data_IF_589188204813
#
_entry.id   IF_589188204813
#
_cell.length_a   1.000
_cell.length_b   1.000
_cell.length_c   1.000
_cell.angle_alpha   90.00
_cell.angle_beta   90.00
_cell.angle_gamma   90.00
#
_symmetry.space_group_name_H-M   'P 1'
#
loop_
_entity.id
_entity.type
_entity.pdbx_description
1 polymer ?
#
# COMPACT_ATOMS: atom_id res chain seq x y z
N UNK A 1 -6.88 -25.10 2.91
CA UNK A 1 -6.71 -26.20 2.10
C UNK A 1 -5.65 -25.67 0.94
N UNK A 2 -5.97 -25.56 0.05
CA UNK A 2 -5.45 -25.09 -1.45
C UNK A 2 -4.36 -23.85 -1.09
N UNK A 3 -5.23 -22.68 -0.53
CA UNK A 3 -4.75 -21.27 -0.48
C UNK A 3 -3.95 -21.47 0.97
N UNK A 4 -4.42 -22.16 1.77
CA UNK A 4 -3.06 -22.57 2.77
C UNK A 4 -1.64 -22.96 2.00
N UNK A 5 -1.79 -23.90 1.09
CA UNK A 5 -0.43 -24.55 0.40
C UNK A 5 -0.66 -23.73 -0.26
N UNK A 6 -0.90 -22.37 -0.61
CA UNK A 6 -0.06 -21.35 -1.55
C UNK A 6 0.59 -20.45 -1.25
N UNK A 7 -0.40 -19.92 -0.06
CA UNK A 7 0.28 -18.90 0.68
C UNK A 7 1.69 -19.69 1.58
N UNK A 8 1.86 -20.87 1.73
CA UNK A 8 3.08 -21.25 2.20
C UNK A 8 4.27 -21.72 1.00
N UNK A 9 3.67 -21.84 0.30
CA UNK A 9 4.64 -21.73 -1.34
C UNK A 9 5.25 -20.52 -1.23
N UNK A 10 4.37 -19.12 -1.53
CA UNK A 10 4.79 -18.03 -1.86
C UNK A 10 5.65 -17.52 -0.58
N UNK A 11 5.48 -17.84 0.59
CA UNK A 11 6.25 -17.88 1.77
C UNK A 11 7.61 -18.20 2.06
N UNK A 12 7.83 -19.68 1.32
CA UNK A 12 9.13 -20.12 1.11
C UNK A 12 10.13 -19.57 -0.14
N UNK A 13 9.09 -19.39 -1.24
CA UNK A 13 9.68 -18.50 -2.43
C UNK A 13 10.30 -16.55 -1.79
N UNK A 14 9.75 -16.05 -1.49
CA UNK A 14 10.05 -15.00 -0.55
C UNK A 14 10.96 -15.04 0.49
N UNK A 15 11.29 -15.89 1.29
CA UNK A 15 12.30 -16.41 1.97
C UNK A 15 13.64 -16.83 1.26
N UNK A 16 13.36 -17.51 0.13
CA UNK A 16 14.74 -17.93 -0.46
C UNK A 16 15.31 -16.91 -1.59
N UNK A 17 14.01 -15.95 -1.92
CA UNK A 17 14.67 -14.54 -2.95
C UNK A 17 15.01 -13.62 -1.59
N UNK A 18 14.40 -13.65 -0.68
CA UNK A 18 15.25 -12.46 0.11
C UNK A 18 16.79 -13.34 1.01
N UNK A 19 16.94 -14.65 1.33
CA UNK A 19 18.11 -15.15 1.57
C UNK A 19 19.33 -14.82 0.45
N UNK A 20 19.01 -15.41 -0.99
CA UNK A 20 19.70 -14.91 -1.90
C UNK A 20 19.75 -13.19 -1.99
N UNK A 21 19.32 -12.41 -2.10
CA UNK A 21 19.42 -11.29 -2.02
C UNK A 21 20.32 -10.59 -0.65
N UNK A 22 19.95 -10.82 0.26
CA UNK A 22 20.90 -10.76 1.27
C UNK A 22 21.68 -11.46 1.98
N UNK A 23 22.40 -12.30 0.91
CA UNK A 23 23.49 -12.83 1.26
C UNK A 23 24.35 -12.26 0.01
N UNK A 24 24.15 -11.63 -1.02
CA UNK A 24 24.58 -11.13 -2.33
C UNK A 24 24.88 -9.52 -1.60
N UNK A 25 24.00 -8.84 -0.94
CA UNK A 25 24.13 -7.67 -0.67
C UNK A 25 25.67 -7.98 0.75
N UNK A 26 25.79 -8.61 1.77
CA UNK A 26 26.08 -8.71 2.34
C UNK A 26 27.62 -9.07 2.12
N UNK A 27 27.97 -10.05 0.89
CA UNK A 27 29.19 -10.35 0.18
C UNK A 27 29.69 -9.15 -0.21
N UNK A 28 28.77 -8.22 -1.33
CA UNK A 28 29.12 -6.93 -1.84
C UNK A 28 29.30 -6.32 -0.78
N UNK A 29 29.17 -5.69 0.36
CA UNK A 29 29.41 -5.48 1.19
C UNK A 29 30.84 -5.12 1.98
N UNK A 30 30.87 -6.56 2.38
CA UNK A 30 32.16 -6.92 2.78
C UNK A 30 33.53 -6.82 1.69
N UNK A 31 32.93 -7.16 0.02
CA UNK A 31 34.59 -6.52 -0.86
C UNK A 31 33.90 -5.26 -0.52
N UNK A 32 33.39 -4.53 -0.81
CA UNK A 32 33.48 -2.88 -0.69
C UNK A 32 34.42 -2.47 0.11
N UNK A 33 34.53 -2.82 1.43
CA UNK A 33 35.30 -2.79 2.70
C UNK A 33 36.30 -3.11 2.58
N UNK A 34 37.21 -4.38 1.89
CA UNK A 34 38.10 -4.48 2.00
C UNK A 34 38.85 -3.88 0.69
N UNK A 35 37.99 -3.43 0.08
CA UNK A 35 39.03 -2.31 -1.54
C UNK A 35 38.85 -0.99 -1.20
N UNK A 36 38.07 -0.36 0.19
CA UNK A 36 37.70 1.28 0.55
C UNK A 36 39.05 2.25 0.09
N UNK A 37 40.32 1.33 0.62
CA UNK A 37 41.35 1.66 1.01
C UNK A 37 42.26 1.94 -0.42
N UNK A 38 42.43 1.08 -0.95
CA UNK A 38 43.48 0.48 -1.78
C UNK A 38 42.89 0.55 -3.52
N UNK A 39 41.61 0.91 -3.51
CA UNK A 39 40.74 0.96 -4.99
C UNK A 39 39.51 1.47 -4.95
N UNK A 40 39.15 2.92 -4.15
CA UNK A 40 37.72 3.63 -3.93
C UNK A 40 36.58 3.53 -5.52
N UNK A 41 37.74 3.66 -6.47
CA UNK A 41 36.97 4.00 -7.70
C UNK A 41 36.13 2.37 -7.87
N UNK A 42 36.70 1.32 -7.46
CA UNK A 42 36.00 0.18 -7.73
C UNK A 42 35.18 -0.44 -6.29
N UNK A 43 35.24 0.50 -5.17
CA UNK A 43 34.10 0.13 -4.00
C UNK A 43 33.35 0.57 -4.60
N UNK A 44 33.35 1.83 -4.77
CA UNK A 44 32.10 2.92 -5.45
C UNK A 44 31.30 1.76 -6.31
N UNK A 45 31.95 1.30 -7.33
CA UNK A 45 31.12 0.93 -8.50
C UNK A 45 30.27 -0.57 -7.64
N UNK A 46 30.77 -1.07 -6.85
CA UNK A 46 30.60 -2.13 -5.84
C UNK A 46 29.35 -2.20 -5.29
N UNK A 47 29.27 -1.00 -4.49
CA UNK A 47 28.45 -0.18 -3.81
C UNK A 47 27.05 0.03 -4.46
N UNK A 48 27.21 0.16 -5.99
CA UNK A 48 26.05 0.71 -7.02
C UNK A 48 25.60 -0.82 -7.49
N UNK A 49 26.60 -2.00 -7.47
CA UNK A 49 26.10 -3.34 -7.87
C UNK A 49 24.98 -3.88 -6.75
N UNK A 50 25.28 -3.54 -5.34
CA UNK A 50 24.50 -3.29 -4.06
C UNK A 50 23.67 -2.91 -4.43
N UNK A 51 23.20 -1.76 -4.48
CA UNK A 51 21.92 -0.85 -4.28
C UNK A 51 21.33 -1.79 -5.09
N UNK A 52 21.40 -1.97 -6.26
CA UNK A 52 20.63 -2.39 -7.91
C UNK A 52 20.35 -4.07 -6.97
N UNK A 53 20.93 -4.50 -6.71
CA UNK A 53 20.89 -6.07 -6.71
C UNK A 53 19.60 -5.73 -5.34
N UNK A 54 19.80 -4.83 -4.53
CA UNK A 54 18.98 -4.66 -2.99
C UNK A 54 17.53 -3.99 -4.01
N UNK A 55 17.46 -2.78 -5.01
CA UNK A 55 16.47 -2.64 -5.91
C UNK A 55 16.06 -3.87 -6.20
N UNK A 56 16.35 -4.72 -7.24
CA UNK A 56 15.54 -5.50 -7.95
C UNK A 56 15.43 -6.97 -6.97
N UNK A 57 15.85 -7.68 -6.21
CA UNK A 57 14.99 -8.21 -5.14
C UNK A 57 14.04 -7.52 -4.37
N UNK A 58 13.86 -6.32 -3.89
CA UNK A 58 12.85 -5.75 -2.98
C UNK A 58 11.53 -5.68 -4.21
N UNK A 59 11.74 -5.29 -5.59
CA UNK A 59 10.73 -5.64 -6.67
C UNK A 59 10.30 -7.44 -6.81
N UNK A 60 11.42 -8.31 -6.70
CA UNK A 60 11.03 -9.26 -6.31
C UNK A 60 9.56 -9.75 -5.52
N UNK A 61 10.16 -9.61 -4.39
CA UNK A 61 9.31 -10.15 -2.97
C UNK A 61 8.13 -8.91 -3.32
N UNK A 62 8.06 -7.75 -3.81
CA UNK A 62 7.09 -7.34 -4.28
C UNK A 62 6.18 -7.81 -5.25
N UNK A 63 6.47 -8.22 -5.77
CA UNK A 63 5.31 -9.25 -6.98
C UNK A 63 5.09 -10.31 -6.28
N UNK A 64 6.17 -11.49 -5.26
CA UNK A 64 5.61 -12.63 -4.97
C UNK A 64 4.40 -12.10 -3.87
N UNK A 65 4.53 -11.37 -3.02
CA UNK A 65 3.52 -10.52 -2.38
C UNK A 65 2.27 -9.36 -2.79
N UNK A 66 2.31 -9.10 -3.69
CA UNK A 66 0.90 -8.88 -4.71
C UNK A 66 0.18 -9.91 -5.10
N UNK A 67 0.90 -11.13 -5.42
CA UNK A 67 0.46 -12.46 -5.78
C UNK A 67 -0.77 -12.88 -4.29
N UNK A 68 0.06 -12.12 -3.35
CA UNK A 68 -1.28 -12.51 -2.18
C UNK A 68 -2.20 -11.38 -1.84
N UNK A 69 -3.48 -11.61 -2.87
CA UNK A 69 -4.60 -10.74 -2.42
C UNK A 69 -5.14 -11.05 -0.91
N UNK A 70 -5.70 -10.06 -0.67
CA UNK A 70 -6.34 -10.05 1.01
C UNK A 70 -7.37 -11.38 0.89
N UNK A 71 -7.50 -11.85 1.64
CA UNK A 71 -8.31 -12.81 1.27
C UNK A 71 -9.69 -12.63 1.57
N UNK A 72 -9.86 -11.37 2.49
CA UNK A 72 -11.18 -10.15 2.85
C UNK A 72 -12.13 -9.96 0.73
N UNK A 73 -10.81 -9.26 0.18
CA UNK A 73 -10.99 -8.98 -1.33
C UNK A 73 -11.07 -10.47 -2.18
N UNK A 74 -11.23 -11.26 -1.80
CA UNK A 74 -11.23 -12.53 -2.45
C UNK A 74 -13.03 -12.82 -2.11
N UNK A 75 -13.22 -13.14 -1.28
CA UNK A 75 -14.34 -13.18 -0.74
C UNK A 75 -15.99 -12.27 -0.91
N UNK A 76 -15.43 -11.14 -0.88
CA UNK A 76 -16.15 -9.89 -1.07
C UNK A 76 -15.97 -8.44 -2.14
N UNK A 77 -16.89 -8.09 -1.84
CA UNK A 77 -16.75 -6.42 -2.54
C UNK A 77 -15.76 -5.49 -1.68
N UNK A 78 -14.63 -4.79 -2.06
CA UNK A 78 -14.64 -3.44 -1.54
C UNK A 78 -14.93 -2.98 -0.61
N UNK A 79 -16.12 -2.46 -0.23
CA UNK A 79 -16.91 -1.75 0.41
C UNK A 79 -17.01 -2.95 1.82
N UNK A 80 -17.50 -4.31 1.51
CA UNK A 80 -17.78 -5.31 2.42
C UNK A 80 -16.64 -6.12 3.16
N UNK A 81 -15.18 -5.47 1.92
CA UNK A 81 -13.89 -5.81 2.99
C UNK A 81 -13.92 -4.93 4.06
N UNK A 82 -13.57 -3.39 3.49
CA UNK A 82 -13.06 -2.45 3.82
C UNK A 82 -14.59 -2.11 5.64
N UNK A 83 -15.73 -2.68 5.14
CA UNK A 83 -16.31 -2.25 6.58
C UNK A 83 -15.83 -3.60 7.42
N UNK A 84 -15.87 -5.17 7.19
CA UNK A 84 -15.20 -6.02 8.15
C UNK A 84 -13.43 -5.70 8.27
N UNK A 85 -13.12 -5.04 8.13
CA UNK A 85 -11.57 -4.60 8.17
C UNK A 85 -11.75 -3.49 9.27
N UNK A 86 -12.62 -2.65 9.26
CA UNK A 86 -13.21 -1.42 9.80
C UNK A 86 -13.20 -2.08 11.34
N UNK A 87 -14.54 -2.77 11.06
CA UNK A 87 -14.82 -3.20 12.38
C UNK A 87 -14.37 -4.03 13.48
N UNK A 88 -13.39 -5.04 12.84
CA UNK A 88 -11.94 -5.89 13.50
C UNK A 88 -11.36 -5.24 14.14
N UNK A 89 -11.01 -3.72 13.74
CA UNK A 89 -9.62 -3.09 13.88
C UNK A 89 -10.34 -2.39 15.32
N UNK A 90 -11.44 -1.97 15.20
CA UNK A 90 -11.95 -1.07 15.98
C UNK A 90 -12.34 -1.72 17.28
N UNK A 91 -12.73 -3.26 17.40
CA UNK A 91 -12.53 -4.04 18.33
C UNK A 91 -11.12 -4.96 19.03
N UNK A 92 -10.10 -4.68 17.98
CA UNK A 92 -8.87 -5.08 18.63
C UNK A 92 -8.18 -3.94 19.06
N UNK A 93 -8.52 -2.88 18.77
CA UNK A 93 -8.06 -1.45 19.72
C UNK A 93 -8.54 -0.97 20.22
N UNK A 94 -9.98 -0.92 20.26
CA UNK A 94 -10.51 -0.04 21.44
C UNK A 94 -10.84 1.42 21.01
N UNK A 95 -10.52 1.41 19.59
CA UNK A 95 -10.41 3.11 18.87
C UNK A 95 -11.99 2.94 17.81
N UNK A 96 -12.52 4.21 18.16
CA UNK A 96 -13.83 4.34 17.27
C UNK A 96 -13.46 4.59 15.69
N UNK A 97 -13.81 3.79 14.93
CA UNK A 97 -13.27 3.59 13.32
C UNK A 97 -15.08 3.96 12.90
N UNK A 98 -15.06 5.45 12.16
CA UNK A 98 -16.09 5.62 11.25
C UNK A 98 -15.80 5.70 9.77
N UNK A 99 -16.39 4.71 8.90
CA UNK A 99 -16.16 4.28 7.59
C UNK A 99 -17.68 5.09 6.56
N UNK A 100 -17.17 6.04 5.94
CA UNK A 100 -17.79 6.69 4.83
C UNK A 100 -17.67 6.29 3.46
N UNK A 101 -18.38 5.60 3.02
CA UNK A 101 -18.26 4.88 1.18
C UNK A 101 -19.01 5.26 0.29
N UNK A 102 -18.75 6.11 -0.82
CA UNK A 102 -20.13 5.63 -1.65
C UNK A 102 -19.25 5.18 -2.96
N UNK A 103 -18.98 3.54 -2.51
CA UNK A 103 -18.33 2.64 -3.86
C UNK A 103 -19.54 1.86 -4.50
N UNK A 104 -20.66 1.85 -3.85
CA UNK A 104 -21.45 1.35 -4.60
C UNK A 104 -22.08 1.37 -5.90
N UNK A 105 -22.02 0.41 -7.10
CA UNK A 105 -21.98 0.24 -8.45
C UNK A 105 -21.21 0.39 -8.89
N UNK A 106 -19.55 0.76 -8.22
CA UNK A 106 -18.44 0.39 -8.95
C UNK A 106 -17.67 -0.07 -9.83
N UNK A 107 -17.37 -0.46 -10.91
CA UNK A 107 -16.39 -1.45 -11.22
C UNK A 107 -14.84 -0.65 -11.19
N UNK A 108 -14.15 -1.70 -10.42
CA UNK A 108 -12.96 -1.02 -9.87
C UNK A 108 -11.57 -2.24 -10.65
N UNK A 109 -10.60 -1.96 -11.47
CA UNK A 109 -10.18 -3.08 -11.35
C UNK A 109 -9.24 -3.67 -9.98
N UNK A 110 -8.81 -5.22 -10.09
CA UNK A 110 -7.94 -5.26 -8.55
C UNK A 110 -6.85 -4.76 -8.07
N UNK A 111 -6.48 -4.33 -8.74
CA UNK A 111 -5.14 -2.94 -8.19
C UNK A 111 -5.81 -2.18 -7.83
N UNK A 112 -6.56 -1.42 -8.39
CA UNK A 112 -7.43 -0.49 -7.98
C UNK A 112 -8.02 -0.55 -6.40
N UNK A 113 -8.99 -1.75 -6.35
CA UNK A 113 -9.45 -2.50 -5.02
C UNK A 113 -8.17 -2.82 -3.36
N UNK A 114 -6.95 -3.38 -4.36
CA UNK A 114 -6.00 -3.72 -3.61
C UNK A 114 -5.69 -2.27 -2.96
N UNK A 115 -5.28 -1.51 -3.76
CA UNK A 115 -4.86 -0.10 -3.19
C UNK A 115 -5.29 0.64 -2.20
N UNK A 116 -6.30 0.35 -2.60
CA UNK A 116 -7.59 1.51 -1.64
C UNK A 116 -7.83 0.61 -0.50
N UNK A 117 -7.84 -0.67 0.04
CA UNK A 117 -7.90 -1.89 0.92
C UNK A 117 -6.61 -1.57 1.87
N UNK A 118 -5.25 -1.96 0.97
CA UNK A 118 -4.33 -1.69 1.48
C UNK A 118 -3.84 -0.08 2.39
N UNK A 119 -4.25 0.91 1.67
CA UNK A 119 -3.85 2.31 2.17
C UNK A 119 -4.57 2.45 3.43
N UNK A 120 -6.02 2.08 3.13
CA UNK A 120 -6.86 2.04 4.70
C UNK A 120 -6.27 1.74 5.76
N UNK A 121 -6.33 -0.03 5.87
CA UNK A 121 -5.47 -0.90 6.62
C UNK A 121 -4.07 0.16 6.52
N UNK A 122 -3.31 -0.06 6.08
CA UNK A 122 -1.73 1.19 6.67
C UNK A 122 -2.28 2.35 7.48
N UNK A 123 -3.18 3.36 6.90
CA UNK A 123 -3.61 4.22 7.64
C UNK A 123 -4.18 4.14 8.78
N UNK A 124 -5.40 3.25 9.08
CA UNK A 124 -5.90 2.62 10.31
C UNK A 124 -4.94 2.12 11.36
N UNK A 125 -3.66 1.28 11.17
CA UNK A 125 -2.84 1.19 11.65
C UNK A 125 -1.75 2.01 12.27
N UNK A 126 -1.63 3.15 11.12
CA UNK A 126 -0.44 4.01 11.40
C UNK A 126 -1.23 4.72 12.60
N UNK A 127 -2.43 5.01 12.48
CA UNK A 127 -3.48 6.38 13.24
C UNK A 127 -3.05 5.75 14.97
N UNK A 128 -3.30 3.96 14.79
CA UNK A 128 -3.73 3.30 16.33
C UNK A 128 -2.15 3.22 17.23
N UNK A 129 -1.27 2.65 15.88
CA UNK A 129 0.20 2.35 16.83
C UNK A 129 1.01 4.02 16.99
N UNK A 130 0.97 4.47 15.97
CA UNK A 130 2.16 5.60 16.13
C UNK A 130 0.68 6.94 16.76
N UNK A 131 0.21 7.21 15.87
CA UNK A 131 -0.89 8.52 16.48
C UNK A 131 -1.70 8.38 18.10
N UNK A 132 -1.30 6.92 18.70
CA UNK A 132 -2.68 6.78 19.76
C UNK A 132 -3.58 7.32 19.67
N UNK A 133 -4.95 6.84 18.51
CA UNK A 133 -5.68 7.67 17.81
C UNK A 133 -6.64 6.98 18.60
N UNK A 134 -7.72 7.77 19.36
CA UNK A 134 -8.95 7.07 19.71
C UNK A 134 -10.65 7.37 18.70
N UNK A 135 -10.00 8.11 18.05
CA UNK A 135 -10.79 7.77 16.74
C UNK A 135 -10.22 8.31 15.24
N UNK A 136 -10.88 7.57 14.08
CA UNK A 136 -10.38 7.34 13.13
C UNK A 136 -11.54 7.50 12.21
N UNK A 137 -11.50 8.50 11.21
CA UNK A 137 -12.58 8.27 10.20
C UNK A 137 -11.68 8.15 9.18
N UNK A 138 -12.56 7.37 7.93
CA UNK A 138 -12.07 6.94 6.37
C UNK A 138 -13.23 7.43 5.63
N UNK A 139 -12.79 7.67 4.32
CA UNK A 139 -13.42 8.10 3.64
C UNK A 139 -13.09 7.47 2.44
N UNK A 140 -13.77 7.32 1.53
CA UNK A 140 -13.67 7.14 0.29
C UNK A 140 -14.92 7.36 -0.76
N UNK A 141 -14.97 8.45 -1.85
CA UNK A 141 -15.42 9.07 -2.22
C UNK A 141 -15.07 9.43 -3.84
N UNK A 142 -16.45 9.35 -4.86
CA UNK A 142 -15.81 9.49 -6.28
C UNK A 142 -16.52 10.97 -6.53
N UNK A 143 -15.34 11.84 -6.93
CA UNK A 143 -15.79 13.18 -6.93
C UNK A 143 -15.03 13.00 -8.86
N UNK A 144 -15.61 13.34 -9.97
CA UNK A 144 -15.39 14.09 -11.19
C UNK A 144 -14.39 12.56 -11.74
N UNK A 145 -14.98 11.13 -11.35
CA UNK A 145 -13.86 10.44 -11.91
C UNK A 145 -12.95 10.01 -10.90
N UNK A 146 -12.69 10.57 -9.61
CA UNK A 146 -11.54 10.51 -9.24
C UNK A 146 -11.82 9.68 -8.24
N UNK A 147 -11.54 8.40 -7.62
CA UNK A 147 -11.84 8.16 -6.36
C UNK A 147 -10.65 8.62 -5.25
N UNK A 148 -11.42 9.17 -4.72
CA UNK A 148 -10.86 10.03 -3.38
C UNK A 148 -10.79 9.13 -2.05
N UNK A 149 -9.63 8.67 -1.54
CA UNK A 149 -9.52 7.90 -0.36
C UNK A 149 -8.59 9.04 0.97
N UNK A 150 -9.21 8.66 2.16
CA UNK A 150 -9.00 9.48 2.78
C UNK A 150 -8.74 8.48 4.24
N UNK A 151 -7.58 8.57 5.04
CA UNK A 151 -7.71 8.27 6.66
C UNK A 151 -7.47 9.44 7.71
N UNK A 152 -8.12 10.10 8.10
CA UNK A 152 -7.89 11.14 9.56
C UNK A 152 -8.02 10.28 10.72
N UNK A 153 -6.95 10.49 11.80
CA UNK A 153 -7.22 10.47 12.70
C UNK A 153 -7.21 11.80 13.85
N UNK A 154 -7.33 11.46 15.70
CA UNK A 154 -7.14 12.46 16.13
C UNK A 154 -6.17 12.47 17.59
N UNK A 155 -5.17 11.72 16.71
CA UNK A 155 -4.16 11.42 17.66
C UNK A 155 -3.08 12.32 17.63
N UNK A 156 -1.75 11.82 18.34
CA UNK A 156 -0.94 13.14 18.43
C UNK A 156 0.02 13.72 17.30
N UNK A 157 -0.64 13.35 16.34
CA UNK A 157 0.22 13.95 15.42
C UNK A 157 1.68 13.59 15.10
N UNK A 158 2.59 14.07 14.11
CA UNK A 158 3.93 13.92 14.00
C UNK A 158 4.86 15.44 13.87
N UNK A 159 5.70 15.50 14.82
CA UNK A 159 6.56 16.42 14.54
C UNK A 159 7.69 16.94 13.44
N UNK A 160 7.82 16.16 12.91
CA UNK A 160 8.28 15.22 11.79
C UNK A 160 7.85 14.41 10.85
N UNK A 161 7.76 14.08 9.70
CA UNK A 161 7.33 13.11 9.22
C UNK A 161 8.63 12.35 8.29
N UNK A 162 9.41 12.11 8.60
CA UNK A 162 10.04 11.00 7.88
C UNK A 162 9.31 9.81 7.77
N UNK A 163 9.23 10.02 6.31
CA UNK A 163 8.56 9.18 5.42
C UNK A 163 8.66 7.38 6.09
N UNK A 164 8.60 6.60 6.69
CA UNK A 164 9.15 5.29 6.72
C UNK A 164 8.17 4.49 5.48
N UNK A 165 8.67 3.20 5.93
CA UNK A 165 7.93 2.42 4.32
C UNK A 165 6.70 2.40 4.65
N UNK A 166 6.05 2.37 5.48
CA UNK A 166 4.47 2.43 5.41
C UNK A 166 3.56 3.32 4.29
N UNK A 167 4.69 4.36 4.70
CA UNK A 167 3.68 5.63 3.74
C UNK A 167 4.63 5.50 2.64
N UNK A 168 5.95 5.33 2.12
CA UNK A 168 6.63 4.96 0.95
C UNK A 168 5.96 4.25 0.00
N UNK A 169 5.52 2.73 0.42
CA UNK A 169 4.27 1.98 -0.29
C UNK A 169 3.50 2.59 -0.50
N UNK A 170 2.84 3.09 0.05
CA UNK A 170 1.39 3.64 0.38
C UNK A 170 1.87 4.82 -1.19
N UNK A 171 2.35 5.69 -1.26
CA UNK A 171 2.48 6.46 -2.48
C UNK A 171 3.55 5.72 -4.05
N UNK A 172 3.87 5.17 -3.58
CA UNK A 172 4.56 3.97 -4.32
C UNK A 172 3.63 3.22 -5.40
N UNK A 173 2.47 2.63 -4.65
CA UNK A 173 0.95 2.38 -5.14
C UNK A 173 0.19 3.25 -5.76
N UNK A 174 -0.17 4.34 -5.56
CA UNK A 174 -0.81 5.04 -5.91
C UNK A 174 -0.17 6.10 -6.83
N UNK A 175 1.09 6.08 -7.36
CA UNK A 175 1.86 6.40 -8.19
C UNK A 175 1.39 5.47 -9.99
N UNK A 176 1.87 4.32 -9.36
CA UNK A 176 1.90 2.97 -10.14
C UNK A 176 0.19 3.26 -11.18
N UNK A 177 -0.66 3.62 -10.02
CA UNK A 177 -2.13 3.58 -10.78
C UNK A 177 -2.56 4.96 -11.56
N UNK A 178 -1.50 6.10 -11.55
CA UNK A 178 -1.14 7.37 -12.39
C UNK A 178 -2.14 7.92 -10.81
N UNK A 179 -2.17 7.65 -9.87
CA UNK A 179 -2.85 8.40 -8.71
C UNK A 179 -2.18 9.41 -7.98
N UNK A 180 -2.20 10.11 -7.06
CA UNK A 180 -1.48 11.08 -6.23
C UNK A 180 -1.41 10.41 -4.46
N UNK A 181 -1.00 11.13 -3.60
CA UNK A 181 -0.76 10.03 -2.17
C UNK A 181 0.09 11.54 -1.85
N UNK A 182 -0.60 11.97 -0.60
CA UNK A 182 -0.04 13.44 0.50
C UNK A 182 -0.70 13.23 1.42
N UNK A 183 0.08 13.94 2.63
CA UNK A 183 0.16 13.96 3.99
C UNK A 183 -0.34 14.79 4.41
N UNK A 184 -1.28 15.09 5.87
CA UNK A 184 -0.74 16.57 6.36
C UNK A 184 -1.03 16.39 7.99
N UNK A 185 -0.30 17.17 8.53
CA UNK A 185 0.05 16.49 9.81
C UNK A 185 -1.06 17.88 10.89
N UNK A 186 -2.19 18.27 11.11
CA UNK A 186 -2.75 19.29 11.47
C UNK A 186 -3.90 18.51 12.54
N UNK A 187 -3.68 18.86 13.86
CA UNK A 187 -5.13 18.12 14.85
C UNK A 187 -5.24 16.90 14.53
N UNK A 188 -4.13 16.05 14.55
CA UNK A 188 -4.07 14.51 14.67
C UNK A 188 -3.22 14.37 13.11
N UNK A 189 -3.19 13.13 12.32
CA UNK A 189 -2.86 12.80 11.05
C UNK A 189 -3.59 12.65 10.10
N UNK A 190 -3.35 13.23 8.76
CA UNK A 190 -4.59 12.80 7.85
C UNK A 190 -3.62 12.01 5.99
N UNK A 191 -3.84 10.81 6.05
CA UNK A 191 -3.79 10.73 4.49
C UNK A 191 -4.80 10.53 3.80
N UNK A 192 -4.36 11.19 2.38
CA UNK A 192 -5.19 11.73 1.19
C UNK A 192 -4.37 10.94 0.15
N UNK A 193 -5.15 10.17 -0.38
CA UNK A 193 -5.02 9.56 -2.21
C UNK A 193 -5.96 9.61 -3.09
N UNK A 194 -5.54 9.93 -4.04
CA UNK A 194 -6.54 10.11 -5.85
C UNK A 194 -6.21 9.07 -6.21
N UNK A 195 -7.40 8.16 -7.25
CA UNK A 195 -6.90 7.36 -7.94
C UNK A 195 -7.77 7.74 -8.99
N UNK A 196 -7.43 8.49 -10.27
CA UNK A 196 -8.09 8.44 -11.82
C UNK A 196 -8.49 7.30 -12.01
N UNK A 197 -10.15 7.72 -12.42
CA UNK A 197 -10.67 5.73 -12.73
C UNK A 197 -10.60 5.98 -14.10
N UNK A 198 -10.09 4.99 -14.60
CA UNK A 198 -10.28 4.72 -16.08
C UNK A 198 -11.88 5.05 -16.28
N UNK A 199 -12.13 5.50 -17.69
CA UNK A 199 -13.95 5.54 -17.98
C UNK A 199 -13.57 4.22 -18.53
N UNK A 200 -14.65 3.38 -18.07
CA UNK A 200 -14.98 2.17 -18.65
C UNK A 200 -15.62 2.45 -20.45
N UNK A 201 -14.81 2.01 -21.39
CA UNK A 201 -15.94 2.15 -22.43
C UNK A 201 -16.80 1.35 -22.89
N UNK A 202 -18.35 2.33 -21.96
CA UNK A 202 -19.27 1.40 -22.34
C UNK A 202 -20.29 2.23 -21.21
N UNK A 203 -20.49 3.80 -20.55
CA UNK A 203 -20.88 4.65 -20.06
C UNK A 203 -21.91 5.43 -21.16
N UNK A 204 -21.29 6.14 -22.33
CA UNK A 204 -22.02 6.67 -22.96
C UNK A 204 -23.40 6.06 -24.10
N UNK A 205 -23.58 4.71 -24.07
CA UNK A 205 -24.72 4.34 -24.68
C UNK A 205 -26.18 4.74 -23.69
N UNK A 206 -26.56 4.85 -22.57
CA UNK A 206 -27.36 4.89 -21.80
C UNK A 206 -27.75 5.75 -21.94
N UNK A 207 -27.35 7.46 -22.02
CA UNK A 207 -27.53 8.53 -22.64
C UNK A 207 -28.25 8.87 -23.56
N UNK A 208 -28.18 8.22 -24.54
CA UNK A 208 -29.05 8.72 -26.10
C UNK A 208 -30.49 7.84 -26.14
N UNK A 209 -30.60 6.59 -25.28
CA UNK A 209 -31.88 5.77 -25.35
C UNK A 209 -33.14 6.50 -24.06
N UNK A 210 -33.40 7.37 -23.39
CA UNK A 210 -33.90 8.39 -22.67
C UNK A 210 -34.19 9.03 -23.47
N UNK A 211 -34.08 10.09 -24.75
CA UNK A 211 -34.53 11.08 -25.27
C UNK A 211 -35.49 10.24 -26.96
N UNK A 212 -36.58 9.70 -26.64
CA UNK A 212 -37.48 9.74 -28.07
C UNK A 212 -38.67 9.44 -27.19
#
# INVERSE_FOLDING_TARGET
>A
TAQVQERNRLAREIHDTLGHVLTGITAGADACIQMMDDSPEMARHQMELIADTARNGMNDVRRSVKALRPDSLEKENLSGALNKMCTSMAQSSGAQIQLEESLAGLTLSQDEEDCVYRTVQEGITNAIRHGHATRVQVRCHIEDGVLEVSVKDNGIGCKSVTPGFGLQHMQERMLMLGGTFWYENSDGFCIRAEIPLRKTPGSEKRKQEETV
#
